data_IF_818965493465
#
_entry.id   IF_818965493465
#
_cell.length_a   1.000
_cell.length_b   1.000
_cell.length_c   1.000
_cell.angle_alpha   90.00
_cell.angle_beta   90.00
_cell.angle_gamma   90.00
#
_symmetry.space_group_name_H-M   'P 1'
#
loop_
_entity.id
_entity.type
_entity.pdbx_description
1 polymer ?
#
# COMPACT_ATOMS: atom_id res chain seq x y z
N UNK A 1 12.79 21.32 19.24
CA UNK A 1 11.93 20.06 18.71
C UNK A 1 12.13 20.19 17.47
N UNK A 2 12.61 19.16 17.11
CA UNK A 2 12.58 18.75 15.43
C UNK A 2 11.45 18.58 15.01
N UNK A 3 10.55 18.59 13.90
CA UNK A 3 9.87 17.90 13.29
C UNK A 3 9.52 18.29 11.99
N UNK A 4 9.29 17.10 11.38
CA UNK A 4 8.90 16.52 9.62
C UNK A 4 7.58 16.73 9.74
N UNK A 5 6.97 17.16 8.40
CA UNK A 5 5.90 17.10 7.90
C UNK A 5 5.62 16.41 6.61
N UNK A 6 4.82 16.03 5.94
CA UNK A 6 4.43 14.92 5.17
C UNK A 6 3.94 15.98 4.00
N UNK A 7 4.56 15.94 2.44
CA UNK A 7 4.46 16.61 1.84
C UNK A 7 3.64 16.12 0.47
N UNK A 8 2.57 16.75 0.22
CA UNK A 8 1.42 15.88 -0.59
C UNK A 8 1.64 16.74 -2.28
N UNK A 9 1.01 16.24 -3.09
CA UNK A 9 0.98 16.88 -4.32
C UNK A 9 -0.39 16.30 -5.44
N UNK A 10 -1.32 17.28 -5.87
CA UNK A 10 -2.04 17.11 -6.74
C UNK A 10 -2.01 16.05 -7.70
N UNK A 11 -2.23 14.95 -7.50
CA UNK A 11 -2.36 14.29 -8.94
C UNK A 11 -2.03 14.66 -10.29
N UNK A 12 -1.73 14.18 -10.91
CA UNK A 12 -1.94 14.81 -12.80
C UNK A 12 -3.13 13.91 -13.40
N UNK A 13 -3.22 12.81 -12.71
CA UNK A 13 -4.31 11.47 -13.03
C UNK A 13 -5.37 11.60 -11.78
N UNK A 14 -6.61 11.88 -12.05
CA UNK A 14 -8.28 11.89 -11.75
C UNK A 14 -8.64 10.35 -11.14
N UNK A 15 -9.44 10.35 -10.42
CA UNK A 15 -9.52 9.02 -9.82
C UNK A 15 -11.00 8.79 -10.96
N UNK A 16 -11.71 7.16 -10.78
CA UNK A 16 -12.46 6.55 -11.06
C UNK A 16 -13.83 7.42 -11.46
N UNK A 17 -13.98 8.35 -10.39
CA UNK A 17 -15.20 9.64 -9.88
C UNK A 17 -14.48 10.89 -10.80
N UNK A 18 -13.77 11.34 -11.42
CA UNK A 18 -13.42 12.18 -11.97
C UNK A 18 -12.99 13.32 -10.68
N UNK A 19 -12.41 12.83 -9.91
CA UNK A 19 -11.71 13.67 -8.81
C UNK A 19 -10.31 13.77 -9.14
N UNK A 20 -10.41 15.13 -8.32
CA UNK A 20 -8.47 15.03 -8.28
C UNK A 20 -8.18 14.51 -6.71
N UNK A 21 -6.94 14.01 -6.52
CA UNK A 21 -6.49 12.90 -5.81
C UNK A 21 -5.62 13.48 -4.84
N UNK A 22 -5.07 13.48 -3.74
CA UNK A 22 -3.62 14.13 -3.24
C UNK A 22 -2.87 13.05 -2.86
N UNK A 23 -1.68 13.07 -3.26
CA UNK A 23 -0.92 12.14 -3.20
C UNK A 23 -0.05 12.18 -2.20
N UNK A 24 1.03 11.55 -1.89
CA UNK A 24 1.78 11.55 -0.94
C UNK A 24 3.67 11.85 -1.68
N UNK A 25 4.32 12.88 -1.67
CA UNK A 25 4.87 12.45 -2.23
C UNK A 25 6.54 12.82 -1.97
N UNK A 26 6.59 13.30 -0.29
CA UNK A 26 7.30 13.21 0.49
C UNK A 26 7.19 13.62 1.67
N UNK A 27 8.51 14.13 2.46
CA UNK A 27 9.05 14.25 3.78
C UNK A 27 9.35 16.04 3.45
N UNK A 28 8.91 16.54 4.96
CA UNK A 28 9.70 18.12 4.60
C UNK A 28 9.89 18.65 6.26
N UNK A 29 10.63 19.60 6.45
CA UNK A 29 11.17 20.20 7.71
C UNK A 29 10.13 21.41 7.91
N UNK A 30 9.25 21.73 8.24
CA UNK A 30 8.80 23.64 7.94
C UNK A 30 9.56 24.36 8.53
N UNK A 31 10.54 24.47 9.63
CA UNK A 31 11.71 25.10 9.58
C UNK A 31 13.02 25.62 8.56
N UNK A 32 13.33 24.57 7.61
CA UNK A 32 13.69 24.35 6.61
C UNK A 32 13.18 25.38 5.37
N UNK A 33 12.11 25.43 5.14
CA UNK A 33 10.90 25.77 4.68
C UNK A 33 10.31 24.82 3.46
N UNK A 34 9.27 25.55 2.95
CA UNK A 34 8.31 24.84 2.23
C UNK A 34 8.66 23.85 0.90
N UNK A 35 9.77 24.82 0.41
CA UNK A 35 10.77 23.89 -1.25
C UNK A 35 11.90 23.20 -0.51
N UNK A 36 11.79 22.54 0.43
CA UNK A 36 13.29 21.50 0.76
C UNK A 36 12.17 20.36 0.98
N UNK A 37 12.11 19.83 0.38
CA UNK A 37 11.55 18.14 0.07
C UNK A 37 11.47 17.55 -0.06
N UNK A 38 12.19 16.44 0.42
CA UNK A 38 12.54 15.48 0.51
C UNK A 38 11.54 14.43 -0.38
N UNK A 39 11.94 13.82 -1.40
CA UNK A 39 10.92 12.93 -2.45
C UNK A 39 11.14 11.83 -1.86
N UNK A 40 10.02 10.62 -1.77
CA UNK A 40 9.63 9.55 -1.21
C UNK A 40 8.78 8.81 -2.14
N UNK A 41 9.04 7.50 -2.17
CA UNK A 41 8.31 6.98 -2.88
C UNK A 41 7.76 6.96 -4.31
N UNK A 42 9.25 6.67 -4.86
CA UNK A 42 9.78 6.65 -6.06
C UNK A 42 9.18 5.81 -7.03
N UNK A 43 9.47 4.78 -6.41
CA UNK A 43 8.82 3.28 -6.97
C UNK A 43 7.37 3.07 -6.58
N UNK A 44 6.72 2.57 -7.91
CA UNK A 44 5.70 2.12 -8.00
C UNK A 44 5.36 0.76 -7.94
N UNK A 45 5.12 -0.03 -6.87
CA UNK A 45 4.33 -1.71 -6.74
C UNK A 45 3.14 -1.74 -7.43
N UNK A 46 3.15 -2.60 -8.04
CA UNK A 46 2.08 -3.43 -8.52
C UNK A 46 1.38 -4.73 -8.26
N UNK A 47 1.00 -4.82 -7.86
CA UNK A 47 0.54 -6.05 -7.94
C UNK A 47 0.38 -7.22 -8.91
N UNK A 48 0.97 -8.35 -9.47
CA UNK A 48 1.31 -8.89 -10.14
C UNK A 48 0.56 -10.67 -9.93
N UNK A 49 -0.34 -11.09 -10.62
CA UNK A 49 -0.71 -12.54 -10.55
C UNK A 49 0.38 -13.08 -10.57
N UNK A 50 0.75 -14.41 -9.69
CA UNK A 50 1.89 -14.98 -9.04
C UNK A 50 1.16 -16.23 -10.04
N UNK A 51 1.90 -16.64 -10.80
CA UNK A 51 1.55 -18.05 -11.52
C UNK A 51 1.40 -19.14 -10.37
N UNK A 52 0.52 -19.68 -9.73
CA UNK A 52 -0.15 -20.88 -9.14
C UNK A 52 0.52 -21.88 -9.54
N UNK A 53 1.26 -22.90 -9.71
CA UNK A 53 1.26 -24.00 -10.04
C UNK A 53 0.23 -24.64 -9.34
N UNK A 54 -1.07 -25.14 -9.86
CA UNK A 54 -2.12 -25.61 -9.32
C UNK A 54 -1.48 -27.15 -9.62
N UNK A 55 -0.83 -27.59 -8.63
CA UNK A 55 -0.96 -29.35 -8.70
C UNK A 55 -2.16 -29.63 -8.04
N UNK A 56 -2.88 -30.61 -8.79
CA UNK A 56 -4.47 -30.77 -8.28
C UNK A 56 -4.13 -31.47 -6.96
N UNK A 57 -4.21 -30.48 -6.13
CA UNK A 57 -4.54 -30.90 -4.55
C UNK A 57 -5.17 -31.97 -3.89
N UNK A 58 -5.17 -33.31 -4.02
CA UNK A 58 -5.90 -34.46 -4.12
C UNK A 58 -5.99 -34.12 -2.40
N UNK A 59 -7.11 -33.98 -2.08
CA UNK A 59 -7.67 -33.50 -0.51
C UNK A 59 -7.74 -35.03 0.21
N UNK A 60 -6.76 -35.04 0.42
CA UNK A 60 -6.36 -35.82 1.67
C UNK A 60 -7.10 -35.19 3.03
N UNK A 61 -8.46 -35.71 3.09
CA UNK A 61 -9.61 -34.89 4.33
C UNK A 61 -8.97 -36.39 5.25
N UNK A 62 -8.98 -36.27 6.16
CA UNK A 62 -8.40 -36.85 7.71
C UNK A 62 -10.14 -36.55 8.27
N UNK A 63 -10.95 -37.69 8.50
CA UNK A 63 -12.09 -37.44 9.71
C UNK A 63 -11.85 -36.52 10.80
N UNK A 64 -12.91 -35.26 10.64
CA UNK A 64 -12.44 -34.05 11.55
C UNK A 64 -12.66 -34.55 12.87
N UNK A 65 -11.30 -34.51 14.05
CA UNK A 65 -11.66 -34.63 15.58
C UNK A 65 -12.85 -34.60 16.30
N UNK A 66 -13.02 -35.36 17.08
CA UNK A 66 -14.40 -34.97 18.11
C UNK A 66 -14.10 -33.66 18.73
N UNK A 67 -14.71 -32.63 18.67
CA UNK A 67 -15.31 -31.46 19.10
C UNK A 67 -15.41 -31.66 20.59
N UNK A 68 -15.14 -30.78 21.79
CA UNK A 68 -15.11 -31.36 23.61
C UNK A 68 -16.73 -30.54 23.41
N UNK A 69 -17.60 -31.09 24.45
CA UNK A 69 -19.73 -30.52 24.03
C UNK A 69 -18.46 -29.26 25.05
N UNK A 70 -19.88 -28.52 24.81
CA UNK A 70 -19.81 -27.05 25.43
C UNK A 70 -21.06 -27.09 26.94
#
# INVERSE_FOLDING_TARGET
>A
LQTVRVARRVSDTLNEYDEEVQKVVGIFAPHLGAGHVFETRTIEWRIVSKAVAVEPLTLKSAPGAPRSPV
#
